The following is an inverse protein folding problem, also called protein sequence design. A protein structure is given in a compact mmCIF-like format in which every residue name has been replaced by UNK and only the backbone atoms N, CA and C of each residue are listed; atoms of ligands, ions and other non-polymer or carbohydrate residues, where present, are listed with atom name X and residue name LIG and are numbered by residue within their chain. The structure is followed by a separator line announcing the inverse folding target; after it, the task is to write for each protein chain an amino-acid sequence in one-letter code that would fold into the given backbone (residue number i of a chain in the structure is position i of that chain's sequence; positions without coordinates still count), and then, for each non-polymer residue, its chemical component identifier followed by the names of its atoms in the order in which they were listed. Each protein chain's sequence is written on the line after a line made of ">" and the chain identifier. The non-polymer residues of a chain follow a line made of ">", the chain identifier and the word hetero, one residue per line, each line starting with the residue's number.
data_IF_865498451273
#
_entry.id   IF_865498451273
#
_cell.length_a   1.000
_cell.length_b   1.000
_cell.length_c   1.000
_cell.angle_alpha   90.00
_cell.angle_beta   90.00
_cell.angle_gamma   90.00
#
_symmetry.space_group_name_H-M   'P 1'
#
loop_
_entity.id
_entity.type
_entity.pdbx_description
1 polymer ?
#
# COMPACT_ATOMS: atom_id res chain seq x y z
N UNK A 1 44.79 37.75 -8.77
CA UNK A 1 45.53 36.74 -9.25
C UNK A 1 44.68 36.01 -10.24
N UNK A 2 45.60 35.43 -10.95
CA UNK A 2 44.73 34.24 -12.39
C UNK A 2 45.27 33.32 -11.90
N UNK A 3 43.98 31.89 -12.67
CA UNK A 3 43.10 31.24 -12.29
C UNK A 3 43.95 29.76 -12.26
N UNK A 4 43.12 28.54 -11.84
CA UNK A 4 43.65 27.27 -12.32
C UNK A 4 42.41 26.08 -12.35
N UNK A 5 42.89 26.13 -13.35
CA UNK A 5 41.98 24.84 -14.53
C UNK A 5 42.61 23.54 -13.85
N UNK A 6 42.13 22.64 -13.84
CA UNK A 6 42.91 21.48 -14.25
C UNK A 6 41.95 20.55 -15.11
N UNK A 7 43.25 20.22 -15.73
CA UNK A 7 42.54 19.59 -17.34
C UNK A 7 42.37 18.30 -17.29
N UNK A 8 42.10 17.39 -18.06
CA UNK A 8 42.07 15.72 -19.18
C UNK A 8 42.23 14.85 -18.04
N UNK A 9 42.02 13.33 -18.15
CA UNK A 9 42.64 12.51 -18.44
C UNK A 9 41.76 11.44 -19.73
N UNK A 10 41.22 11.71 -20.70
CA UNK A 10 41.28 10.46 -21.68
C UNK A 10 42.11 9.28 -21.66
N UNK A 11 41.85 8.12 -20.98
CA UNK A 11 42.73 6.65 -21.83
C UNK A 11 42.07 6.12 -22.66
N UNK A 12 42.40 5.90 -23.74
CA UNK A 12 41.94 4.91 -24.90
C UNK A 12 43.39 4.29 -24.26
N UNK A 13 42.56 2.42 -24.05
CA UNK A 13 43.44 1.31 -24.32
C UNK A 13 43.59 1.15 -25.51
N UNK A 14 44.26 1.41 -27.28
CA UNK A 14 44.19 0.71 -28.15
C UNK A 14 45.30 -0.64 -27.64
N UNK A 15 44.23 -1.84 -28.80
CA UNK A 15 45.30 -3.34 -28.88
C UNK A 15 45.21 -3.12 -30.29
N UNK A 16 46.34 -3.04 -30.63
CA UNK A 16 46.68 -3.31 -32.06
C UNK A 16 46.47 -5.20 -32.71
N UNK A 17 45.45 -5.46 -33.72
CA UNK A 17 45.89 -6.23 -34.78
C UNK A 17 46.14 -7.39 -34.95
N UNK A 18 45.75 -8.65 -35.60
CA UNK A 18 46.83 -8.82 -37.06
C UNK A 18 45.18 -8.77 -38.12
N UNK A 19 46.10 -8.41 -39.19
CA UNK A 19 45.28 -8.67 -40.34
C UNK A 19 45.14 -9.88 -41.22
N UNK A 20 43.76 -10.31 -41.61
CA UNK A 20 43.97 -11.50 -43.08
C UNK A 20 42.40 -10.95 -43.65
N UNK A 21 42.47 -10.93 -44.93
CA UNK A 21 41.37 -11.13 -45.75
C UNK A 21 40.22 -10.45 -45.67
N UNK A 22 40.07 -9.04 -46.20
CA UNK A 22 39.32 -8.51 -46.64
C UNK A 22 38.07 -9.71 -47.33
N UNK A 23 36.96 -9.98 -46.89
CA UNK A 23 35.87 -10.83 -47.78
C UNK A 23 34.77 -9.80 -46.86
N UNK A 24 34.53 -8.82 -48.80
CA UNK A 24 32.97 -8.08 -48.39
C UNK A 24 31.85 -8.43 -47.98
N UNK A 25 31.85 -9.07 -46.99
CA UNK A 25 30.24 -9.21 -46.28
C UNK A 25 29.49 -7.72 -46.29
N UNK A 26 28.22 -8.16 -47.22
CA UNK A 26 27.32 -7.30 -46.61
C UNK A 26 26.57 -6.70 -45.26
N UNK A 27 26.74 -5.73 -44.85
CA UNK A 27 26.28 -5.27 -43.45
C UNK A 27 25.17 -6.38 -43.05
N UNK A 28 24.95 -6.55 -41.92
CA UNK A 28 24.01 -7.70 -41.43
C UNK A 28 22.81 -6.76 -41.62
N UNK A 29 21.70 -7.12 -41.90
CA UNK A 29 20.35 -6.77 -41.77
C UNK A 29 19.85 -6.92 -40.65
N UNK A 30 19.23 -5.07 -40.26
CA UNK A 30 18.58 -4.93 -38.90
C UNK A 30 17.96 -5.73 -38.33
N UNK A 31 19.47 -5.97 -37.11
CA UNK A 31 18.24 -7.03 -35.97
C UNK A 31 16.80 -6.27 -35.65
N UNK A 32 15.72 -6.59 -36.35
CA UNK A 32 13.94 -6.28 -35.61
C UNK A 32 14.47 -6.35 -33.97
N UNK A 33 14.41 -4.96 -33.56
CA UNK A 33 14.32 -5.25 -31.96
C UNK A 33 13.20 -5.73 -31.72
N UNK A 34 13.53 -6.47 -30.24
CA UNK A 34 12.23 -7.39 -30.10
C UNK A 34 10.90 -6.01 -29.78
N UNK A 35 9.98 -6.92 -29.74
CA UNK A 35 8.97 -5.74 -29.60
C UNK A 35 8.68 -4.90 -27.90
N UNK A 36 8.71 -4.03 -28.64
CA UNK A 36 8.60 -2.55 -26.69
C UNK A 36 7.52 -3.45 -26.37
N UNK A 37 7.54 -3.80 -25.92
CA UNK A 37 6.51 -4.33 -24.64
C UNK A 37 6.41 -2.71 -23.66
N UNK A 38 4.88 -2.47 -24.17
CA UNK A 38 4.99 -1.57 -23.44
C UNK A 38 4.35 -1.50 -21.92
N UNK A 39 4.95 -1.32 -20.99
CA UNK A 39 4.30 -1.98 -20.01
C UNK A 39 3.75 -1.23 -19.07
N UNK A 40 2.94 -0.59 -19.02
CA UNK A 40 2.42 0.45 -18.31
C UNK A 40 2.91 -0.05 -16.55
N UNK A 41 3.37 1.13 -16.28
CA UNK A 41 3.54 1.30 -15.42
C UNK A 41 2.77 1.49 -13.70
N UNK A 42 1.71 1.92 -14.20
CA UNK A 42 0.86 2.06 -13.19
C UNK A 42 0.09 0.58 -12.73
N UNK A 43 0.00 -0.43 -13.92
CA UNK A 43 -0.54 -1.51 -13.77
C UNK A 43 0.55 -2.32 -12.81
N UNK A 44 2.01 -1.95 -13.17
CA UNK A 44 3.08 -2.89 -12.80
C UNK A 44 3.25 -2.68 -10.64
N UNK A 45 3.09 -0.88 -10.68
CA UNK A 45 2.89 -0.13 -9.43
C UNK A 45 1.81 -0.89 -8.49
N UNK A 46 0.58 -1.48 -9.50
CA UNK A 46 -0.38 -1.71 -8.68
C UNK A 46 -0.46 -3.51 -8.39
N UNK A 47 0.05 -4.00 -9.32
CA UNK A 47 0.42 -5.46 -9.23
C UNK A 47 1.56 -5.76 -7.95
N UNK A 48 2.40 -4.94 -7.39
CA UNK A 48 3.63 -5.13 -6.66
C UNK A 48 2.77 -4.43 -5.46
N UNK A 49 1.52 -3.68 -5.14
CA UNK A 49 0.94 -3.23 -4.36
C UNK A 49 0.37 -4.55 -3.79
N UNK A 50 -0.60 -5.31 -4.62
CA UNK A 50 -1.20 -6.54 -4.72
C UNK A 50 -0.41 -7.38 -4.23
N UNK A 51 0.53 -8.17 -4.57
CA UNK A 51 1.56 -8.42 -3.97
C UNK A 51 1.92 -8.37 -2.78
N UNK A 52 2.39 -7.40 -2.06
CA UNK A 52 2.41 -6.87 -1.00
C UNK A 52 1.37 -7.47 0.07
N UNK A 53 0.08 -6.97 -0.11
CA UNK A 53 -0.99 -7.59 0.45
C UNK A 53 -1.62 -9.09 0.72
N UNK A 54 -1.36 -9.72 -0.30
CA UNK A 54 -1.40 -11.15 -0.91
C UNK A 54 -0.31 -12.23 0.32
N UNK A 55 1.28 -11.51 0.22
CA UNK A 55 2.14 -11.73 1.27
C UNK A 55 1.86 -11.79 2.72
N UNK A 56 1.30 -10.55 3.16
CA UNK A 56 0.59 -10.55 4.41
C UNK A 56 -0.19 -11.35 4.82
N UNK A 57 -1.74 -11.23 3.85
CA UNK A 57 -2.28 -12.33 4.16
C UNK A 57 -2.11 -13.88 4.13
N UNK A 58 -1.28 -14.16 3.03
CA UNK A 58 -0.79 -15.67 3.29
C UNK A 58 0.14 -16.15 4.20
N UNK A 59 0.98 -15.22 4.98
CA UNK A 59 1.61 -15.38 6.00
C UNK A 59 0.98 -15.70 7.05
N UNK A 60 -0.18 -14.97 7.41
CA UNK A 60 -1.11 -15.47 8.24
C UNK A 60 -1.67 -16.79 7.96
N UNK A 61 -1.67 -16.87 7.15
CA UNK A 61 -2.14 -18.29 6.93
C UNK A 61 -4.04 -18.94 7.13
N UNK A 62 -5.21 -18.28 6.90
CA UNK A 62 -6.31 -18.21 7.59
C UNK A 62 -6.93 -19.96 6.88
N UNK A 63 -7.59 -20.07 7.51
CA UNK A 63 -8.17 -21.15 6.97
C UNK A 63 -9.96 -20.97 6.06
N UNK A 64 -10.12 -21.88 5.64
CA UNK A 64 -11.49 -21.13 4.91
C UNK A 64 -12.74 -20.74 5.60
N UNK A 65 -12.87 -21.22 6.56
CA UNK A 65 -14.25 -20.76 7.49
C UNK A 65 -13.18 -19.01 7.33
N UNK A 66 -12.23 -19.06 8.26
CA UNK A 66 -11.99 -17.45 8.35
C UNK A 66 -11.98 -16.83 7.15
N UNK A 67 -11.45 -17.48 5.97
CA UNK A 67 -11.37 -16.04 4.83
C UNK A 67 -12.66 -15.54 4.45
N UNK A 68 -13.86 -16.91 4.47
CA UNK A 68 -14.85 -16.73 4.22
C UNK A 68 -15.87 -15.68 5.63
N UNK A 69 -15.46 -16.10 6.74
CA UNK A 69 -16.21 -14.49 7.61
C UNK A 69 -15.41 -13.15 7.48
N UNK A 70 -14.34 -13.55 6.64
CA UNK A 70 -13.24 -12.17 6.65
C UNK A 70 -14.20 -11.38 5.28
N UNK A 71 -14.26 -11.98 4.21
CA UNK A 71 -15.13 -11.46 3.22
C UNK A 71 -16.27 -11.02 3.15
N UNK A 72 -17.09 -11.58 4.11
CA UNK A 72 -18.57 -10.73 4.26
C UNK A 72 -18.42 -9.76 5.19
N UNK A 73 -17.48 -9.74 6.18
CA UNK A 73 -17.39 -8.17 7.20
C UNK A 73 -16.21 -7.72 6.52
N UNK A 74 -15.38 -7.67 5.67
CA UNK A 74 -14.42 -6.66 5.20
C UNK A 74 -15.91 -6.06 4.15
N UNK A 75 -16.56 -6.85 2.84
CA UNK A 75 -17.21 -6.29 2.11
C UNK A 75 -18.43 -5.29 2.35
N UNK A 76 -19.29 -6.05 3.68
CA UNK A 76 -19.85 -4.66 4.25
C UNK A 76 -19.44 -3.58 4.89
N UNK A 77 -18.47 -3.80 5.70
CA UNK A 77 -17.41 -2.62 5.72
C UNK A 77 -16.86 -1.27 4.55
N UNK A 78 -16.93 -2.11 3.73
CA UNK A 78 -16.74 -1.48 2.33
C UNK A 78 -17.29 -0.67 1.84
N UNK A 79 -18.66 -1.59 1.78
CA UNK A 79 -20.32 -1.06 1.60
C UNK A 79 -20.27 0.54 2.05
N UNK A 80 -20.54 0.02 3.56
CA UNK A 80 -20.61 1.30 4.31
C UNK A 80 -19.28 2.66 3.92
N UNK A 81 -18.30 2.22 3.36
CA UNK A 81 -16.98 2.75 3.62
C UNK A 81 -17.97 3.75 2.23
N UNK A 82 -18.24 3.57 1.17
CA UNK A 82 -18.86 4.12 0.20
C UNK A 82 -19.60 4.95 0.26
N UNK A 83 -20.47 4.65 1.07
CA UNK A 83 -21.67 5.66 1.60
C UNK A 83 -21.01 6.99 2.27
N UNK A 84 -20.50 6.39 2.91
CA UNK A 84 -19.81 7.89 3.14
C UNK A 84 -18.53 8.68 2.38
N UNK A 85 -18.25 8.13 1.62
CA UNK A 85 -16.67 8.62 0.59
C UNK A 85 -17.94 9.87 0.04
N UNK A 86 -19.01 8.84 -0.46
CA UNK A 86 -20.23 9.84 -1.14
C UNK A 86 -20.75 11.41 -0.59
N UNK A 87 -20.85 11.33 0.98
CA UNK A 87 -21.48 11.87 1.52
C UNK A 87 -20.02 13.43 1.69
N UNK A 88 -18.80 12.43 2.25
CA UNK A 88 -17.44 13.75 1.57
C UNK A 88 -17.50 14.44 0.43
N UNK A 89 -17.22 13.41 -0.97
CA UNK A 89 -17.88 14.08 -1.87
C UNK A 89 -18.44 15.24 -2.53
N UNK A 90 -20.26 15.01 -1.66
CA UNK A 90 -21.01 15.91 -2.46
C UNK A 90 -20.56 17.27 -1.42
N UNK A 91 -19.61 16.97 0.03
CA UNK A 91 -19.94 17.99 1.12
C UNK A 91 -18.32 18.76 0.27
N UNK A 92 -17.07 17.86 -0.27
CA UNK A 92 -16.75 19.43 -1.04
C UNK A 92 -17.20 19.63 -2.17
N UNK A 93 -17.86 18.96 -3.03
CA UNK A 93 -18.92 19.55 -4.18
C UNK A 93 -19.56 21.18 -3.86
N UNK A 94 -20.03 21.25 -2.84
CA UNK A 94 -20.56 22.20 -2.23
C UNK A 94 -20.03 23.77 -2.54
N UNK A 95 -18.01 23.64 -2.39
CA UNK A 95 -17.20 24.24 -2.34
C UNK A 95 -16.44 24.53 -3.59
N UNK A 96 -16.55 23.61 -4.68
CA UNK A 96 -15.88 22.80 -5.98
C UNK A 96 -15.73 24.50 -6.79
N UNK A 97 -16.79 24.76 -7.10
CA UNK A 97 -16.86 26.31 -7.85
C UNK A 97 -16.26 27.73 -7.24
N UNK A 98 -16.37 27.97 -5.62
CA UNK A 98 -15.40 28.67 -5.05
C UNK A 98 -14.47 28.44 -4.84
N UNK A 99 -13.61 27.03 -4.89
CA UNK A 99 -12.22 26.67 -4.96
C UNK A 99 -11.39 26.96 -6.51
N UNK A 100 -12.58 26.16 -7.82
CA UNK A 100 -11.70 26.98 -9.02
C UNK A 100 -11.54 28.26 -9.68
N UNK A 101 -12.62 29.08 -8.87
CA UNK A 101 -12.22 30.60 -9.01
C UNK A 101 -11.48 30.89 -8.09
N UNK A 102 -11.34 30.04 -7.50
CA UNK A 102 -9.82 31.08 -5.88
C UNK A 102 -8.44 31.10 -7.01
N UNK A 103 -8.70 29.35 -7.61
CA UNK A 103 -7.39 28.66 -7.61
C UNK A 103 -7.12 29.48 -9.66
N UNK A 104 -8.00 29.78 -10.06
CA UNK A 104 -7.65 30.86 -11.33
C UNK A 104 -7.51 32.25 -10.92
N UNK A 105 -8.70 32.59 -9.93
CA UNK A 105 -7.11 33.77 -9.70
C UNK A 105 -6.08 33.98 -9.58
N UNK A 106 -5.67 32.81 -7.99
CA UNK A 106 -4.65 32.71 -7.82
C UNK A 106 -3.52 32.90 -9.12
N UNK A 107 -3.65 31.62 -9.62
CA UNK A 107 -2.29 32.09 -11.14
C UNK A 107 -2.52 32.93 -11.71
N UNK A 108 -3.37 33.83 -11.96
CA UNK A 108 -3.24 35.18 -11.91
C UNK A 108 -2.96 36.02 -11.51
N UNK A 109 -2.44 35.88 -10.18
CA UNK A 109 -1.85 36.84 -9.58
C UNK A 109 -2.64 37.31 -8.36
N UNK A 110 -3.82 37.00 -8.70
CA UNK A 110 -4.70 37.86 -7.31
C UNK A 110 -4.45 36.99 -5.76
N UNK A 111 -4.83 37.67 -4.58
CA UNK A 111 -4.73 36.89 -3.72
C UNK A 111 -5.77 35.83 -3.17
N UNK A 112 -6.15 34.81 -2.91
CA UNK A 112 -6.69 33.78 -2.31
C UNK A 112 -8.23 34.40 -1.56
N UNK A 113 -9.23 34.75 -1.67
CA UNK A 113 -10.06 35.33 -0.62
C UNK A 113 -10.06 34.10 0.66
N UNK A 114 -9.98 35.03 1.58
CA UNK A 114 -9.99 34.09 3.07
C UNK A 114 -10.91 33.32 3.56
N UNK A 115 -12.35 33.66 2.86
CA UNK A 115 -13.67 32.93 3.02
C UNK A 115 -13.78 31.85 2.30
N UNK A 116 -13.15 31.47 1.57
CA UNK A 116 -13.19 30.04 0.41
C UNK A 116 -11.46 29.16 1.43
N UNK A 117 -10.87 30.00 2.09
CA UNK A 117 -9.59 29.25 2.41
C UNK A 117 -10.29 28.72 3.80
N UNK A 118 -10.80 29.24 4.36
CA UNK A 118 -11.72 29.20 5.96
C UNK A 118 -12.76 28.01 5.38
N UNK A 119 -13.83 28.24 4.74
CA UNK A 119 -14.25 27.21 4.16
C UNK A 119 -14.17 25.55 3.73
N UNK A 120 -12.95 25.38 2.75
CA UNK A 120 -12.09 24.66 2.44
C UNK A 120 -11.40 23.86 3.74
N UNK A 121 -10.70 24.68 4.65
CA UNK A 121 -10.46 23.48 6.27
C UNK A 121 -11.21 23.59 6.89
N UNK A 122 -12.60 24.17 6.94
CA UNK A 122 -13.32 23.82 7.86
C UNK A 122 -13.79 22.14 7.09
N UNK A 123 -14.13 22.16 5.97
CA UNK A 123 -14.89 21.48 4.96
C UNK A 123 -13.95 20.33 5.22
N UNK A 124 -12.67 20.39 5.18
CA UNK A 124 -11.41 19.12 5.29
C UNK A 124 -11.07 18.59 6.56
N UNK A 125 -11.34 19.39 7.59
CA UNK A 125 -11.59 19.00 8.59
C UNK A 125 -12.59 18.27 9.39
N UNK A 126 -13.61 18.48 8.82
CA UNK A 126 -15.00 17.75 9.31
C UNK A 126 -14.70 16.37 8.53
N UNK A 127 -14.50 16.42 7.26
CA UNK A 127 -14.08 14.96 6.25
C UNK A 127 -12.99 14.03 7.39
N UNK A 128 -12.06 14.87 7.39
CA UNK A 128 -11.10 13.94 8.12
C UNK A 128 -11.45 13.59 9.78
N UNK A 129 -12.06 14.18 10.11
CA UNK A 129 -12.60 13.63 11.54
C UNK A 129 -13.61 12.13 11.13
N UNK A 130 -14.39 12.60 9.83
CA UNK A 130 -15.04 11.34 10.01
C UNK A 130 -14.59 9.98 9.25
N UNK A 131 -13.25 10.21 8.62
CA UNK A 131 -12.28 9.29 8.26
C UNK A 131 -12.01 8.56 9.19
N UNK A 132 -11.51 9.52 10.31
CA UNK A 132 -10.73 8.95 11.36
C UNK A 132 -12.02 8.25 12.49
N UNK A 133 -12.76 8.29 12.59
CA UNK A 133 -13.98 7.66 13.32
C UNK A 133 -14.25 6.61 12.47
N UNK A 134 -14.60 6.85 11.26
CA UNK A 134 -15.05 5.55 10.42
C UNK A 134 -13.86 4.29 10.80
N UNK A 135 -13.16 5.11 10.21
CA UNK A 135 -11.81 4.14 9.85
C UNK A 135 -11.43 3.12 11.26
N UNK A 136 -11.67 4.18 12.49
CA UNK A 136 -12.05 3.16 14.01
C UNK A 136 -12.52 2.19 14.25
N UNK A 137 -14.23 2.30 14.06
CA UNK A 137 -15.17 1.24 13.51
C UNK A 137 -15.05 0.26 12.92
N UNK A 138 -14.65 0.41 11.73
CA UNK A 138 -14.38 -0.68 10.84
C UNK A 138 -12.91 -1.14 11.26
N UNK A 139 -12.05 -0.97 11.72
CA UNK A 139 -10.91 -1.72 12.38
C UNK A 139 -11.85 -2.25 13.29
N UNK A 140 -12.50 -2.01 14.63
CA UNK A 140 -13.60 -2.90 15.66
C UNK A 140 -13.79 -3.63 15.05
N UNK A 141 -14.93 -3.11 14.19
CA UNK A 141 -16.04 -4.32 13.69
C UNK A 141 -15.43 -5.73 12.89
N UNK A 142 -14.49 -5.54 12.25
CA UNK A 142 -13.56 -6.51 11.59
C UNK A 142 -12.59 -7.34 12.65
N UNK A 143 -12.29 -6.72 13.98
CA UNK A 143 -11.27 -7.05 15.11
C UNK A 143 -12.71 -8.02 15.86
N UNK A 144 -13.44 -7.52 16.22
CA UNK A 144 -14.72 -8.29 16.54
C UNK A 144 -15.00 -9.46 15.97
N UNK A 145 -15.27 -9.69 14.37
CA UNK A 145 -15.07 -10.98 13.97
C UNK A 145 -13.54 -11.95 14.17
N UNK A 146 -12.72 -11.29 13.86
CA UNK A 146 -11.59 -12.05 13.21
C UNK A 146 -10.63 -12.39 14.83
N UNK A 147 -10.59 -11.96 15.43
CA UNK A 147 -10.03 -12.16 17.01
C UNK A 147 -10.53 -12.79 17.39
N UNK A 148 -11.27 -13.46 17.68
CA UNK A 148 -11.77 -14.64 18.34
C UNK A 148 -11.57 -15.86 17.54
N UNK A 149 -11.80 -15.83 16.71
CA UNK A 149 -11.30 -17.31 15.76
C UNK A 149 -9.86 -17.25 15.49
N UNK A 150 -8.48 -16.09 15.26
CA UNK A 150 -7.41 -16.70 14.99
C UNK A 150 -6.85 -17.70 16.22
N UNK A 151 -5.78 -18.31 15.96
CA UNK A 151 -5.28 -18.99 16.09
C UNK A 151 -3.68 -18.33 17.39
N UNK A 152 -3.40 -18.86 18.45
CA UNK A 152 -2.05 -18.22 18.51
C UNK A 152 -1.10 -18.17 18.07
N UNK A 153 -1.12 -18.69 17.07
CA UNK A 153 -0.16 -18.87 15.89
C UNK A 153 -0.28 -17.35 15.07
N UNK A 154 -1.43 -17.44 14.26
CA UNK A 154 -1.90 -16.18 13.51
C UNK A 154 -1.55 -14.90 14.51
N UNK A 155 -1.84 -15.17 15.47
CA UNK A 155 -1.69 -13.69 16.49
C UNK A 155 -0.41 -13.26 16.84
N UNK A 156 0.51 -14.13 16.74
CA UNK A 156 2.05 -13.76 16.72
C UNK A 156 2.34 -13.62 15.39
N UNK A 157 2.05 -14.12 13.92
CA UNK A 157 2.37 -13.72 13.12
C UNK A 157 1.74 -12.14 12.73
N UNK A 158 0.88 -12.02 12.99
CA UNK A 158 -0.23 -10.82 12.57
C UNK A 158 1.22 -9.80 13.76
N UNK A 159 1.44 -9.75 14.74
CA UNK A 159 1.89 -9.10 15.45
C UNK A 159 3.46 -8.90 15.19
N UNK A 160 4.24 -10.20 14.53
CA UNK A 160 5.46 -9.83 13.79
C UNK A 160 5.53 -8.83 12.95
N UNK A 161 4.13 -9.26 11.78
CA UNK A 161 4.25 -8.28 10.23
C UNK A 161 4.07 -6.26 11.24
N UNK A 162 2.93 -6.31 12.05
CA UNK A 162 3.51 -5.25 12.96
C UNK A 162 4.44 -4.96 13.46
N UNK A 163 4.97 -5.40 13.97
CA UNK A 163 6.58 -5.03 14.45
C UNK A 163 7.13 -4.48 12.96
N UNK A 164 7.23 -5.15 12.36
CA UNK A 164 7.79 -4.41 10.72
C UNK A 164 7.24 -3.23 10.26
N UNK A 165 6.15 -3.47 10.81
CA UNK A 165 5.92 -1.59 10.14
C UNK A 165 5.78 -0.69 11.13
N UNK A 166 5.37 -1.04 12.40
CA UNK A 166 5.48 0.46 13.29
C UNK A 166 6.52 0.71 14.38
N UNK A 167 7.39 -0.82 14.22
CA UNK A 167 8.18 -0.58 15.82
C UNK A 167 7.62 -0.57 17.07
N UNK A 168 8.22 0.27 18.03
CA UNK A 168 7.61 0.12 19.18
C UNK A 168 6.25 0.68 19.45
N UNK A 169 5.95 1.67 18.47
CA UNK A 169 4.59 2.22 18.13
C UNK A 169 3.32 1.26 18.88
N UNK A 170 3.23 0.14 18.49
CA UNK A 170 2.74 -1.01 18.82
C UNK A 170 2.41 -1.06 20.21
N UNK A 171 3.05 -0.62 21.24
CA UNK A 171 2.82 -0.66 22.37
C UNK A 171 1.59 0.20 23.17
N UNK A 172 0.60 -0.09 23.91
CA UNK A 172 -0.14 0.79 24.10
C UNK A 172 0.75 1.73 24.93
N UNK A 173 -0.12 3.03 24.79
CA UNK A 173 1.02 4.85 25.13
C UNK A 173 1.68 4.59 26.45
N UNK A 174 0.39 4.15 27.24
CA UNK A 174 1.04 3.91 28.99
C UNK A 174 2.08 2.95 29.02
N UNK A 175 2.42 2.07 28.28
CA UNK A 175 3.42 1.45 28.19
C UNK A 175 4.71 1.49 27.80
N UNK A 176 4.66 2.35 26.72
CA UNK A 176 5.68 2.76 25.63
C UNK A 176 7.16 2.79 26.21
N UNK A 177 7.24 2.93 27.23
CA UNK A 177 8.38 3.77 28.23
C UNK A 177 8.78 2.21 29.10
N UNK A 178 7.86 1.50 28.83
CA UNK A 178 8.30 0.14 30.35
C UNK A 178 7.38 -1.12 29.51
N UNK A 179 7.62 -1.19 28.00
CA UNK A 179 7.44 -2.17 27.11
C UNK A 179 6.98 -3.43 27.86
N UNK A 180 8.02 -3.94 28.88
CA UNK A 180 8.53 -5.25 29.54
C UNK A 180 7.13 -5.52 30.28
N UNK A 181 6.37 -4.54 30.69
CA UNK A 181 5.14 -4.45 31.63
C UNK A 181 3.52 -4.37 30.72
N UNK A 182 3.82 -4.51 29.57
CA UNK A 182 2.35 -4.14 28.55
C UNK A 182 1.56 -5.77 28.51
N UNK A 183 0.80 -5.84 29.13
CA UNK A 183 -0.27 -6.99 28.98
C UNK A 183 0.00 -8.01 27.57
N UNK A 184 0.22 -8.75 27.68
CA UNK A 184 0.43 -9.50 25.96
C UNK A 184 -0.53 -9.46 25.02
N UNK A 185 -1.80 -9.57 25.57
CA UNK A 185 -3.24 -9.46 25.08
C UNK A 185 -3.12 -8.38 24.26
N UNK A 186 -3.59 -7.38 25.06
CA UNK A 186 -3.10 -6.05 24.40
C UNK A 186 -1.96 -5.49 23.33
N UNK A 187 -1.16 -6.00 23.53
CA UNK A 187 -0.02 -5.77 22.21
C UNK A 187 -0.29 -7.08 21.39
N UNK A 188 -1.18 -7.71 21.35
CA UNK A 188 -1.33 -9.07 19.94
C UNK A 188 -2.62 -7.75 19.87
N UNK A 189 -3.59 -7.53 20.54
CA UNK A 189 -5.08 -6.74 19.74
C UNK A 189 -4.93 -5.94 19.00
N UNK A 190 -3.70 -4.68 19.13
CA UNK A 190 -3.18 -3.59 18.77
C UNK A 190 -2.40 -4.12 17.42
N UNK A 191 -1.77 -5.10 17.49
CA UNK A 191 -1.03 -5.76 16.23
C UNK A 191 -2.06 -6.17 15.19
N UNK A 192 -3.26 -7.24 15.78
CA UNK A 192 -4.04 -7.38 14.84
C UNK A 192 -4.88 -6.10 14.14
N UNK A 193 -5.15 -4.99 15.31
CA UNK A 193 -5.91 -3.75 14.65
C UNK A 193 -5.55 -3.02 13.62
N UNK A 194 -4.00 -3.08 13.57
CA UNK A 194 -2.89 -2.80 12.91
C UNK A 194 -2.49 -3.60 11.42
N UNK A 195 -3.01 -4.89 12.25
CA UNK A 195 -3.19 -5.69 10.70
C UNK A 195 -4.29 -5.58 9.65
N UNK A 196 -5.44 -5.15 10.27
CA UNK A 196 -6.72 -5.24 9.84
C UNK A 196 -6.61 -3.66 9.28
N UNK A 197 -6.20 -2.63 9.82
CA UNK A 197 -6.25 -1.04 9.45
C UNK A 197 -5.28 -0.89 8.57
N UNK A 198 -4.20 -1.84 8.06
CA UNK A 198 -3.04 -1.51 6.83
C UNK A 198 -3.54 -2.72 5.48
N UNK A 199 -4.01 -4.11 5.57
CA UNK A 199 -4.14 -4.64 5.24
C UNK A 199 -5.64 -5.24 5.11
N UNK A 200 -6.31 -5.27 6.36
CA UNK A 200 -7.66 -5.42 5.27
C UNK A 200 -8.82 -4.52 5.05
N UNK A 201 -8.52 -3.50 5.60
CA UNK A 201 -9.81 -2.10 5.07
C UNK A 201 -9.18 -1.97 3.87
N UNK A 202 -8.22 -2.33 2.82
CA UNK A 202 -8.02 -1.81 1.22
C UNK A 202 -9.31 -2.29 0.61
N UNK A 203 -9.70 -1.34 -0.62
CA UNK A 203 -10.50 -1.82 -1.62
C UNK A 203 -10.59 -2.54 -2.16
N UNK A 204 -9.36 -3.10 -2.26
CA UNK A 204 -8.78 -4.54 -2.97
C UNK A 204 -9.03 -5.68 -2.65
N UNK A 205 -9.23 -5.74 -1.24
CA UNK A 205 -9.55 -6.97 -0.31
C UNK A 205 -10.68 -7.66 -0.22
N UNK A 206 -11.83 -7.31 -0.94
CA UNK A 206 -12.29 -8.52 -1.16
C UNK A 206 -12.45 -9.23 -2.34
N UNK A 207 -11.58 -8.65 -3.80
CA UNK A 207 -11.12 -9.51 -4.77
C UNK A 207 -9.90 -10.50 -4.48
N UNK A 208 -8.92 -10.19 -3.61
CA UNK A 208 -7.30 -10.34 -3.04
C UNK A 208 -8.47 -11.86 -2.28
N UNK A 209 -9.28 -11.52 -1.39
CA UNK A 209 -9.92 -12.95 -0.66
C UNK A 209 -10.51 -13.94 -1.44
N UNK A 210 -11.33 -13.44 -2.17
CA UNK A 210 -11.80 -14.35 -3.44
C UNK A 210 -11.08 -15.24 -3.85
N UNK A 211 -9.87 -14.54 -4.07
CA UNK A 211 -8.50 -15.11 -4.79
C UNK A 211 -7.80 -15.94 -4.12
N UNK A 212 -7.41 -15.80 -2.82
CA UNK A 212 -6.91 -16.62 -1.92
C UNK A 212 -7.26 -18.06 -1.48
N UNK A 213 -6.33 -18.84 -2.16
CA UNK A 213 -6.89 -20.18 -2.14
C UNK A 213 -6.26 -20.61 -0.36
N UNK A 214 -7.30 -21.11 0.22
CA UNK A 214 -6.83 -22.00 1.52
C UNK A 214 -5.83 -22.78 1.81
N UNK A 215 -4.06 -22.61 2.33
CA UNK A 215 -3.37 -23.27 2.31
C UNK A 215 -3.75 -24.79 2.92
N UNK A 216 -3.68 -25.69 2.05
CA UNK A 216 -3.94 -26.96 2.51
C UNK A 216 -3.29 -27.54 3.74
N UNK A 217 -4.23 -27.81 5.30
CA UNK A 217 -3.73 -28.47 6.00
C UNK A 217 -2.38 -29.03 5.93
N UNK A 218 -1.10 -29.03 6.78
CA UNK A 218 0.02 -29.30 6.63
C UNK A 218 -0.22 -30.85 7.04
N UNK A 219 -1.05 -32.05 6.39
CA UNK A 219 -1.50 -33.29 7.22
C UNK A 219 -2.32 -33.96 6.01
N UNK A 220 -2.15 -34.05 4.66
CA UNK A 220 -2.75 -34.95 4.35
C UNK A 220 -1.69 -35.33 3.34
N UNK A 221 -1.62 -37.37 4.20
CA UNK A 221 -0.47 -37.84 3.69
C UNK A 221 -0.27 -38.21 2.39
N UNK A 222 1.01 -37.71 1.67
CA UNK A 222 0.85 -38.47 0.38
C UNK A 222 0.36 -39.60 -0.14
N UNK A 223 -0.52 -39.57 -1.06
CA UNK A 223 -1.14 -41.20 -1.70
C UNK A 223 0.00 -41.30 -2.40
N UNK A 224 0.98 -42.15 -2.01
CA UNK A 224 1.70 -43.21 -2.71
C UNK A 224 1.70 -43.58 -3.74
N UNK A 225 2.75 -43.53 -4.76
CA UNK A 225 2.42 -43.86 -6.48
C UNK A 225 2.06 -45.40 -6.76
#
# INVERSE_FOLDING_TARGET
>A
MKPRTFLLLVVCAAVLSPAWAQEKTAPPAPATAPPAVTVDANAVRRNLYDLALLRALQAVNFDAAQIKSLQTVVKETLETDKERRKKDDDAMREIATDVEKAHTGALAGEPIPPEVETKYIEKQKAVLARIGAAKREYVENILAVLYPTLTASQKTEMEKQSLAFYGTKRIPAKYRDKPETAPRDAVLQLAAGAFVENVLLDDRMPALLASLKPLKASGEPAAKP
#
